data_IF_191239515547
#
_entry.id   IF_191239515547
#
_cell.length_a   1.000
_cell.length_b   1.000
_cell.length_c   1.000
_cell.angle_alpha   90.00
_cell.angle_beta   90.00
_cell.angle_gamma   90.00
#
_symmetry.space_group_name_H-M   'P 1'
#
loop_
_entity.id
_entity.type
_entity.pdbx_description
1 polymer ?
#
# COMPACT_ATOMS: atom_id res chain seq x y z
N UNK A 1 4.49 19.53 -6.52
CA UNK A 1 5.65 18.90 -5.78
C UNK A 1 6.65 18.44 -7.37
N UNK A 2 7.92 18.50 -6.79
CA UNK A 2 8.58 18.67 -8.49
C UNK A 2 9.77 17.44 -7.79
N UNK A 3 9.70 16.83 -9.37
CA UNK A 3 11.33 15.65 -9.48
C UNK A 3 12.25 16.82 -10.20
N UNK A 4 13.57 16.38 -9.89
CA UNK A 4 14.64 16.73 -10.65
C UNK A 4 15.16 15.77 -11.13
N UNK A 5 15.03 16.19 -12.83
CA UNK A 5 16.06 15.75 -13.43
C UNK A 5 17.35 16.17 -13.97
N UNK A 6 18.48 15.05 -13.94
CA UNK A 6 19.54 16.06 -14.15
C UNK A 6 20.32 15.42 -15.18
N UNK A 7 21.41 16.12 -15.94
CA UNK A 7 22.48 15.34 -16.70
C UNK A 7 22.85 13.84 -16.01
N UNK A 8 23.40 14.08 -14.85
CA UNK A 8 23.49 12.68 -13.82
C UNK A 8 22.30 11.26 -13.98
N UNK A 9 21.23 11.74 -14.67
CA UNK A 9 20.29 10.56 -15.00
C UNK A 9 20.97 10.06 -16.13
N UNK A 10 21.48 9.06 -16.47
CA UNK A 10 21.90 8.74 -17.85
C UNK A 10 20.86 8.33 -18.93
N UNK A 11 21.10 9.41 -19.59
CA UNK A 11 20.38 9.60 -20.56
C UNK A 11 21.39 8.30 -22.13
N UNK A 12 20.52 7.78 -22.82
CA UNK A 12 20.86 7.01 -23.99
C UNK A 12 20.96 7.55 -24.67
N UNK A 13 20.19 8.71 -25.23
CA UNK A 13 20.15 9.52 -26.52
C UNK A 13 19.91 10.63 -26.24
N UNK A 14 20.52 11.46 -26.85
CA UNK A 14 20.28 13.20 -27.22
C UNK A 14 19.63 13.66 -28.42
N UNK A 15 18.58 14.69 -28.64
CA UNK A 15 17.85 15.12 -29.63
C UNK A 15 17.40 16.43 -29.48
N UNK A 16 17.72 16.89 -30.84
CA UNK A 16 17.40 18.50 -30.72
C UNK A 16 16.59 19.06 -31.49
N UNK A 17 15.37 19.50 -31.42
CA UNK A 17 14.50 20.16 -32.34
C UNK A 17 13.95 21.35 -31.56
N UNK A 18 13.83 22.53 -32.28
CA UNK A 18 13.27 23.96 -32.24
C UNK A 18 13.71 24.45 -31.26
N UNK A 19 15.10 24.34 -31.36
CA UNK A 19 15.88 24.92 -30.24
C UNK A 19 16.27 24.30 -29.02
N UNK A 20 15.50 23.22 -28.67
CA UNK A 20 15.78 22.38 -27.30
C UNK A 20 16.28 21.37 -27.57
N UNK A 21 17.04 20.97 -26.42
CA UNK A 21 17.71 19.73 -26.10
C UNK A 21 16.51 18.47 -25.21
N UNK A 22 16.05 17.72 -25.83
CA UNK A 22 15.58 16.48 -25.21
C UNK A 22 16.46 14.90 -24.58
N UNK A 23 16.55 14.53 -24.01
CA UNK A 23 17.08 13.59 -23.53
C UNK A 23 16.29 12.01 -23.27
N UNK A 24 16.56 10.66 -23.86
CA UNK A 24 15.71 9.89 -24.06
C UNK A 24 16.73 8.89 -22.30
N UNK A 25 15.67 9.23 -21.23
CA UNK A 25 16.56 8.59 -19.84
C UNK A 25 16.18 7.20 -20.32
N UNK A 26 17.26 6.60 -19.73
CA UNK A 26 17.51 5.01 -19.59
C UNK A 26 17.00 4.43 -18.46
N UNK A 27 16.93 5.39 -16.91
CA UNK A 27 16.87 4.78 -15.98
C UNK A 27 16.14 6.16 -14.98
N UNK A 28 15.40 5.76 -14.04
CA UNK A 28 14.43 6.65 -13.32
C UNK A 28 12.79 6.25 -13.77
N UNK A 29 12.20 7.26 -12.85
CA UNK A 29 10.56 7.26 -13.18
C UNK A 29 10.40 7.44 -14.61
N UNK A 30 11.32 8.01 -15.38
CA UNK A 30 11.18 8.47 -16.49
C UNK A 30 11.73 7.65 -17.52
N UNK A 31 12.19 6.34 -16.98
CA UNK A 31 13.18 5.40 -18.20
C UNK A 31 12.26 5.38 -19.66
N UNK A 32 13.23 5.84 -20.84
CA UNK A 32 12.20 5.17 -22.21
C UNK A 32 11.38 6.81 -22.52
N UNK A 33 11.52 7.49 -22.01
CA UNK A 33 11.04 9.16 -22.29
C UNK A 33 11.99 10.14 -22.92
N UNK A 34 11.47 10.23 -24.17
CA UNK A 34 11.99 12.27 -24.06
C UNK A 34 11.74 13.26 -23.14
N UNK A 35 12.90 13.47 -22.48
CA UNK A 35 12.21 14.63 -21.35
C UNK A 35 13.38 16.28 -22.45
N UNK A 36 12.61 17.23 -21.82
CA UNK A 36 13.08 18.35 -22.55
C UNK A 36 13.59 19.02 -21.43
N UNK A 37 14.96 19.18 -21.21
CA UNK A 37 15.76 19.85 -20.33
C UNK A 37 15.81 20.83 -20.66
N UNK A 38 15.23 21.90 -20.26
CA UNK A 38 14.98 23.28 -20.34
C UNK A 38 15.44 23.98 -19.09
N UNK A 39 16.88 24.23 -19.17
CA UNK A 39 17.44 24.90 -18.14
C UNK A 39 17.34 25.00 -17.01
N UNK A 40 17.84 24.19 -15.88
CA UNK A 40 17.21 23.70 -14.69
C UNK A 40 16.04 22.68 -13.55
N UNK A 41 14.86 22.48 -14.91
CA UNK A 41 14.04 21.02 -13.57
C UNK A 41 12.60 21.43 -14.82
N UNK A 42 12.42 19.89 -15.20
CA UNK A 42 10.75 19.54 -15.66
C UNK A 42 10.43 19.64 -14.63
N UNK A 43 9.01 20.24 -14.45
CA UNK A 43 8.23 19.88 -13.17
C UNK A 43 7.54 19.33 -13.50
N UNK A 44 7.12 17.67 -13.14
CA UNK A 44 5.91 17.00 -13.08
C UNK A 44 5.27 16.65 -12.00
N UNK A 45 3.92 17.05 -12.12
CA UNK A 45 2.84 16.64 -11.00
C UNK A 45 2.73 15.64 -10.10
N UNK A 46 3.12 15.41 -9.13
CA UNK A 46 2.90 13.99 -8.32
C UNK A 46 1.41 13.73 -8.35
N UNK A 47 1.08 12.10 -8.81
CA UNK A 47 -0.41 11.62 -8.64
C UNK A 47 -0.76 12.07 -6.62
N UNK A 48 -2.10 12.64 -7.17
CA UNK A 48 -2.61 12.37 -5.57
C UNK A 48 -3.15 10.51 -5.47
N UNK A 49 -2.75 10.24 -4.44
CA UNK A 49 -3.12 8.77 -4.17
C UNK A 49 -4.22 9.11 -2.69
N UNK A 50 -5.43 9.00 -2.73
CA UNK A 50 -6.10 9.24 -1.80
C UNK A 50 -6.44 7.37 -1.25
N UNK A 51 -6.26 7.71 0.04
CA UNK A 51 -6.45 6.95 1.11
C UNK A 51 -7.69 6.69 2.38
N UNK A 52 -8.16 5.98 2.46
CA UNK A 52 -8.85 5.71 3.54
C UNK A 52 -8.31 4.57 4.67
N UNK A 53 -8.33 5.46 6.23
CA UNK A 53 -7.67 4.27 7.45
C UNK A 53 -9.17 4.24 8.22
N UNK A 54 -9.98 2.94 8.33
CA UNK A 54 -11.16 3.01 9.33
C UNK A 54 -10.33 1.89 10.59
N UNK A 55 -10.42 2.74 11.59
CA UNK A 55 -9.93 2.09 13.21
C UNK A 55 -11.41 1.51 13.48
N UNK A 56 -11.04 0.53 13.78
CA UNK A 56 -12.05 0.05 15.25
C UNK A 56 -11.48 -0.19 15.56
N UNK A 57 -12.21 0.43 17.16
CA UNK A 57 -11.64 0.31 18.68
C UNK A 57 -12.36 -0.79 19.02
N UNK A 58 -13.48 -1.03 18.65
CA UNK A 58 -14.25 -2.33 19.51
C UNK A 58 -14.23 -3.69 18.56
N UNK A 59 -14.26 -4.84 19.15
CA UNK A 59 -14.54 -6.07 18.09
C UNK A 59 -15.15 -6.76 19.37
N UNK A 60 -16.57 -7.36 18.71
CA UNK A 60 -17.35 -7.69 19.27
C UNK A 60 -17.81 -9.19 18.06
N UNK A 61 -17.47 -10.27 18.56
CA UNK A 61 -17.20 -11.12 17.04
C UNK A 61 -17.98 -12.40 18.10
N UNK A 62 -18.78 -12.92 17.13
CA UNK A 62 -18.49 -14.82 17.49
C UNK A 62 -18.09 -15.72 16.08
N UNK A 63 -17.61 -16.58 16.60
CA UNK A 63 -17.10 -17.42 15.59
C UNK A 63 -17.23 -18.83 15.72
N UNK A 64 -16.71 -19.17 14.90
CA UNK A 64 -16.43 -20.91 14.91
C UNK A 64 -15.13 -21.71 15.10
N UNK A 65 -14.51 -21.86 16.26
CA UNK A 65 -13.41 -22.18 16.39
C UNK A 65 -12.94 -23.72 15.17
N UNK A 66 -11.51 -23.64 15.43
CA UNK A 66 -10.80 -25.29 14.42
C UNK A 66 -11.88 -26.31 14.98
N UNK A 67 -12.04 -26.41 16.41
CA UNK A 67 -12.80 -27.58 17.10
C UNK A 67 -14.21 -27.79 16.25
N UNK A 68 -14.82 -26.62 15.70
CA UNK A 68 -16.55 -26.36 15.42
C UNK A 68 -16.96 -25.82 16.68
N UNK A 69 -16.76 -25.41 17.75
CA UNK A 69 -17.12 -24.97 18.65
C UNK A 69 -17.38 -23.34 18.51
N UNK A 70 -18.34 -22.97 19.40
CA UNK A 70 -18.87 -21.39 19.21
C UNK A 70 -17.98 -20.59 20.22
N UNK A 71 -17.30 -19.60 19.28
CA UNK A 71 -16.52 -19.09 20.76
C UNK A 71 -17.14 -17.75 20.26
N UNK A 72 -16.91 -16.20 21.47
CA UNK A 72 -17.31 -15.18 21.19
C UNK A 72 -15.64 -14.09 22.12
N UNK A 73 -15.47 -13.70 20.83
CA UNK A 73 -14.26 -12.24 20.85
C UNK A 73 -15.08 -10.86 21.22
N UNK A 74 -14.70 -10.55 23.09
CA UNK A 74 -15.19 -8.88 22.95
C UNK A 74 -13.37 -8.23 23.56
N UNK A 75 -13.53 -7.51 22.20
CA UNK A 75 -11.66 -7.26 22.37
C UNK A 75 -12.12 -5.27 22.62
N UNK A 76 -11.40 -4.53 23.44
CA UNK A 76 -10.97 -2.92 23.18
C UNK A 76 -9.52 -2.66 23.06
N UNK A 77 -9.53 -2.16 21.53
CA UNK A 77 -7.90 -1.54 21.59
C UNK A 77 -8.10 -0.67 22.75
N UNK A 78 -6.63 -1.01 23.22
CA UNK A 78 -6.59 0.44 24.21
C UNK A 78 -5.42 1.83 23.55
N UNK A 79 -5.50 2.54 24.48
CA UNK A 79 -4.65 4.19 23.99
C UNK A 79 -3.35 3.85 23.28
N UNK A 80 -2.90 2.80 23.90
CA UNK A 80 -1.24 2.58 23.19
C UNK A 80 -1.22 1.97 21.81
N UNK A 81 -2.42 1.63 22.17
CA UNK A 81 -2.44 -0.11 20.76
C UNK A 81 -2.92 1.45 19.41
N UNK A 82 -3.90 1.87 20.05
CA UNK A 82 -4.44 2.71 18.74
C UNK A 82 -3.17 3.74 18.71
N UNK A 83 -2.61 4.78 19.37
CA UNK A 83 -1.31 5.70 19.15
C UNK A 83 -0.23 4.66 18.13
N UNK A 84 0.00 3.55 18.44
CA UNK A 84 1.09 2.61 17.57
C UNK A 84 0.48 2.63 16.35
N UNK A 85 -0.65 2.24 16.29
CA UNK A 85 -1.26 1.65 14.95
C UNK A 85 -1.60 2.84 14.01
N UNK A 86 -1.77 3.55 14.52
CA UNK A 86 -2.55 4.84 14.09
C UNK A 86 -0.81 5.77 13.61
N UNK A 87 -0.15 6.02 14.45
CA UNK A 87 1.09 6.75 14.59
C UNK A 87 2.01 6.09 13.77
N UNK A 88 1.94 4.64 13.12
CA UNK A 88 2.80 3.81 12.65
C UNK A 88 2.03 3.82 10.44
N UNK A 89 0.87 3.91 10.28
CA UNK A 89 0.56 3.79 8.95
C UNK A 89 0.09 5.92 8.38
N UNK A 90 0.24 6.35 9.63
CA UNK A 90 0.48 8.10 9.50
C UNK A 90 1.90 8.51 9.40
N UNK A 91 2.65 7.01 9.17
CA UNK A 91 4.04 7.93 8.31
C UNK A 91 4.04 7.30 6.77
N UNK A 92 3.19 6.42 6.89
CA UNK A 92 2.94 5.91 4.72
C UNK A 92 3.17 7.23 3.77
N UNK A 93 2.55 8.06 4.27
CA UNK A 93 2.40 9.48 3.13
C UNK A 93 4.16 9.29 3.08
N UNK A 94 4.91 9.89 4.12
CA UNK A 94 5.97 10.25 4.19
C UNK A 94 7.17 9.13 3.40
N UNK A 95 7.06 7.92 3.86
CA UNK A 95 6.92 6.68 2.50
C UNK A 95 6.91 6.43 1.05
N UNK A 96 6.03 6.82 1.18
CA UNK A 96 5.12 6.43 -0.53
C UNK A 96 6.08 7.77 -1.27
N UNK A 97 5.99 9.14 -0.57
CA UNK A 97 6.53 10.10 -1.27
C UNK A 97 8.24 9.85 -1.52
N UNK A 98 8.64 9.15 -0.08
CA UNK A 98 10.44 8.68 -0.71
C UNK A 98 10.63 7.16 -1.67
N UNK A 99 9.95 6.70 -1.54
CA UNK A 99 10.18 5.38 -2.06
C UNK A 99 9.53 5.69 -3.42
N UNK A 100 8.51 6.35 -3.57
CA UNK A 100 8.31 6.74 -5.06
C UNK A 100 9.12 7.73 -5.84
N UNK A 101 10.10 8.02 -5.10
CA UNK A 101 11.08 9.46 -5.34
C UNK A 101 9.77 10.64 -5.67
N UNK A 102 8.76 11.21 -5.02
CA UNK A 102 8.14 11.90 -5.23
C UNK A 102 6.63 11.74 -6.42
N UNK A 103 6.69 10.91 -7.06
CA UNK A 103 5.85 10.84 -8.25
C UNK A 103 4.66 10.18 -7.73
N UNK A 104 4.33 10.07 -6.71
CA UNK A 104 3.51 9.78 -5.70
C UNK A 104 3.11 10.52 -4.72
N UNK A 105 1.61 11.51 -4.30
CA UNK A 105 1.48 11.67 -2.71
C UNK A 105 0.44 11.02 -2.34
N UNK A 106 0.44 10.76 -1.02
CA UNK A 106 -0.35 10.14 -0.22
C UNK A 106 -1.60 11.25 0.31
N UNK A 107 -3.17 11.22 0.18
CA UNK A 107 -3.93 12.14 1.18
C UNK A 107 -4.29 10.60 1.63
N UNK A 108 -4.43 11.19 3.29
CA UNK A 108 -4.99 10.43 4.02
C UNK A 108 -6.09 10.62 4.70
N UNK A 109 -7.57 10.22 5.28
CA UNK A 109 -8.40 10.34 6.04
C UNK A 109 -8.29 9.11 7.13
N UNK A 110 -8.40 9.35 8.24
CA UNK A 110 -8.11 8.39 9.46
C UNK A 110 -9.93 8.86 10.12
N UNK A 111 -10.89 7.49 10.19
CA UNK A 111 -12.09 7.80 10.83
C UNK A 111 -12.27 5.84 11.56
N UNK A 112 -13.02 6.77 12.60
CA UNK A 112 -13.52 5.62 13.69
C UNK A 112 -14.96 5.22 13.43
N UNK A 113 -14.81 3.84 13.24
CA UNK A 113 -16.75 3.47 13.06
C UNK A 113 -17.17 3.66 14.67
N UNK A 114 -18.31 3.51 14.84
CA UNK A 114 -19.05 4.05 16.15
C UNK A 114 -19.71 2.59 17.01
N UNK A 115 -19.78 2.07 16.14
CA UNK A 115 -20.38 0.62 16.43
C UNK A 115 -18.98 -0.37 16.30
N UNK A 116 -18.86 -1.40 16.92
CA UNK A 116 -17.82 -2.37 17.38
C UNK A 116 -17.43 -3.27 15.61
N UNK A 117 -16.43 -3.88 15.28
CA UNK A 117 -16.64 -4.78 14.20
C UNK A 117 -17.17 -6.43 15.10
N UNK A 118 -18.67 -6.38 13.90
CA UNK A 118 -18.94 -7.83 14.38
C UNK A 118 -19.07 -8.83 13.70
N UNK A 119 -18.17 -8.92 12.60
CA UNK A 119 -18.16 -9.87 11.75
C UNK A 119 -17.06 -9.95 11.03
N UNK A 120 -16.84 -11.32 10.02
CA UNK A 120 -15.62 -11.73 10.06
C UNK A 120 -16.14 -13.00 9.13
N UNK A 121 -15.39 -13.07 7.80
CA UNK A 121 -15.71 -13.54 6.97
C UNK A 121 -14.49 -15.23 7.07
N UNK A 122 -15.54 -16.52 7.32
CA UNK A 122 -14.27 -17.46 7.44
C UNK A 122 -13.76 -18.15 6.62
N UNK A 123 -12.58 -18.31 6.58
CA UNK A 123 -11.78 -19.25 5.84
C UNK A 123 -11.78 -20.99 5.86
N UNK A 124 -12.10 -20.82 6.56
CA UNK A 124 -12.03 -22.49 7.07
C UNK A 124 -11.04 -22.79 7.74
N UNK A 125 -11.40 -23.98 9.01
CA UNK A 125 -10.11 -24.57 9.95
C UNK A 125 -10.21 -23.73 10.73
N UNK A 126 -11.33 -22.91 11.37
CA UNK A 126 -10.73 -21.83 12.61
C UNK A 126 -9.82 -20.29 11.81
N UNK A 127 -10.38 -20.31 10.62
CA UNK A 127 -9.47 -18.75 10.41
C UNK A 127 -10.39 -18.25 10.02
N UNK A 128 -9.93 -17.02 9.90
CA UNK A 128 -11.16 -15.86 9.72
C UNK A 128 -10.03 -14.29 9.55
N UNK A 129 -10.84 -14.25 8.25
CA UNK A 129 -10.57 -12.59 8.06
C UNK A 129 -11.65 -11.55 7.70
N UNK A 130 -10.91 -10.47 8.11
CA UNK A 130 -11.68 -8.64 8.04
C UNK A 130 -11.94 -8.60 6.45
N UNK A 131 -13.11 -9.05 5.59
CA UNK A 131 -13.33 -8.73 4.39
C UNK A 131 -13.97 -7.50 3.93
N UNK A 132 -14.23 -7.28 2.74
CA UNK A 132 -14.99 -5.47 2.31
C UNK A 132 -16.36 -6.16 2.74
N UNK A 133 -16.77 -7.10 2.64
CA UNK A 133 -17.99 -7.06 2.87
C UNK A 133 -18.78 -7.43 4.28
N UNK A 134 -17.93 -7.41 5.66
CA UNK A 134 -18.13 -7.46 6.82
C UNK A 134 -18.18 -6.09 7.37
N UNK A 135 -17.68 -4.92 6.81
CA UNK A 135 -17.86 -3.58 7.05
C UNK A 135 -18.12 -2.64 5.97
N UNK A 136 -19.30 -3.46 5.13
CA UNK A 136 -20.22 -2.93 4.01
C UNK A 136 -20.83 -1.59 4.33
N UNK A 137 -21.23 -1.43 5.47
CA UNK A 137 -22.36 -0.26 5.99
C UNK A 137 -21.46 1.07 6.34
N UNK A 138 -19.68 0.25 6.65
CA UNK A 138 -18.99 1.66 7.07
C UNK A 138 -18.43 2.44 5.41
N UNK A 139 -18.10 1.32 4.69
CA UNK A 139 -17.61 1.42 3.31
C UNK A 139 -19.03 2.14 2.73
N UNK A 140 -20.02 1.71 2.70
CA UNK A 140 -20.68 2.92 2.36
C UNK A 140 -21.23 4.14 3.01
N UNK A 141 -20.78 4.15 4.07
CA UNK A 141 -20.56 5.49 4.83
C UNK A 141 -19.18 6.45 4.47
N UNK A 142 -18.34 5.93 4.18
CA UNK A 142 -16.84 6.34 4.51
C UNK A 142 -16.50 6.41 3.28
N UNK A 143 -16.57 5.44 2.07
CA UNK A 143 -16.10 5.44 1.42
C UNK A 143 -16.83 5.19 0.44
N UNK A 144 -17.66 5.88 -0.18
CA UNK A 144 -18.68 5.56 -1.23
C UNK A 144 -17.92 5.35 -3.13
N UNK A 145 -18.43 5.04 -3.47
CA UNK A 145 -17.49 4.59 -4.96
C UNK A 145 -17.20 5.17 -5.51
N UNK A 146 -15.73 5.45 -5.56
CA UNK A 146 -14.72 6.11 -6.25
C UNK A 146 -14.18 7.34 -5.27
N UNK A 147 -14.37 7.34 -3.83
CA UNK A 147 -13.87 8.42 -3.26
C UNK A 147 -12.25 7.88 -2.30
N UNK A 148 -11.81 6.99 -2.74
CA UNK A 148 -10.58 6.63 -2.83
C UNK A 148 -10.05 5.36 -3.05
N UNK A 149 -8.59 5.51 -3.50
CA UNK A 149 -8.17 4.77 -3.96
C UNK A 149 -7.46 3.47 -3.46
N UNK A 150 -7.27 3.44 -2.00
CA UNK A 150 -7.39 2.36 -0.79
C UNK A 150 -7.40 2.78 0.47
N UNK A 151 -8.07 1.48 1.00
CA UNK A 151 -9.02 1.68 2.45
C UNK A 151 -7.93 0.39 3.18
N UNK A 152 -7.30 0.79 4.22
CA UNK A 152 -6.38 0.23 5.26
C UNK A 152 -7.65 0.08 6.40
N UNK A 153 -8.10 -1.37 7.18
CA UNK A 153 -8.56 -1.32 8.20
C UNK A 153 -7.88 -1.96 8.95
N UNK A 154 -8.09 -1.10 10.29
CA UNK A 154 -7.12 -1.82 11.62
C UNK A 154 -7.85 -1.94 12.30
N UNK A 155 -8.10 -3.30 13.11
CA UNK A 155 -8.88 -3.78 13.96
C UNK A 155 -8.07 -4.77 14.99
N UNK A 156 -8.68 -4.61 16.35
CA UNK A 156 -7.67 -6.15 17.42
C UNK A 156 -8.64 -6.98 17.79
N UNK A 157 -7.53 -8.14 17.30
CA UNK A 157 -7.85 -9.17 17.02
C UNK A 157 -8.10 -10.48 18.18
N UNK A 158 -7.77 -9.79 19.61
CA UNK A 158 -7.30 -10.23 20.34
C UNK A 158 -7.89 -9.39 21.94
N UNK A 159 -7.86 -10.08 23.04
CA UNK A 159 -7.95 -9.34 24.50
C UNK A 159 -7.00 -9.87 25.36
N UNK A 160 -7.01 -9.64 26.86
CA UNK A 160 -5.69 -10.57 27.59
C UNK A 160 -6.41 -12.05 28.04
N UNK A 161 -7.16 -12.70 27.23
CA UNK A 161 -7.67 -13.91 27.59
C UNK A 161 -7.92 -14.71 26.39
N UNK A 162 -8.09 -13.94 25.39
CA UNK A 162 -8.10 -14.74 24.42
C UNK A 162 -7.68 -14.08 22.77
N UNK A 163 -7.59 -14.91 21.95
CA UNK A 163 -7.52 -14.07 20.12
C UNK A 163 -7.62 -15.12 19.40
N UNK A 164 -8.00 -14.76 18.28
CA UNK A 164 -8.51 -14.95 16.95
C UNK A 164 -7.07 -15.11 16.22
N UNK A 165 -7.41 -16.57 15.63
CA UNK A 165 -6.22 -16.79 14.69
C UNK A 165 -6.99 -15.99 13.29
N UNK A 166 -5.92 -15.02 13.34
CA UNK A 166 -5.57 -14.22 12.05
C UNK A 166 -5.27 -14.40 11.23
N UNK A 167 -4.83 -14.02 9.69
CA UNK A 167 -4.13 -15.14 8.68
C UNK A 167 -2.79 -13.90 8.59
N UNK A 168 -2.03 -14.16 9.23
CA UNK A 168 -1.11 -13.06 9.34
C UNK A 168 -0.96 -11.80 9.78
N UNK A 169 -0.37 -10.82 10.06
CA UNK A 169 -0.71 -9.84 10.86
C UNK A 169 -1.62 -8.75 9.63
N UNK A 170 -1.35 -8.99 8.69
CA UNK A 170 -2.28 -8.59 7.26
C UNK A 170 -2.56 -8.88 6.35
N UNK A 171 -3.38 -8.82 5.96
CA UNK A 171 -4.19 -8.97 4.10
C UNK A 171 -4.96 -8.06 3.31
N UNK A 172 -4.38 -8.10 2.34
CA UNK A 172 -4.94 -7.16 0.87
C UNK A 172 -6.02 -8.02 0.25
N UNK A 173 -6.85 -7.26 -0.25
CA UNK A 173 -7.69 -7.72 -1.33
C UNK A 173 -7.79 -6.34 -2.49
N UNK A 174 -7.44 -7.40 -4.12
CA UNK A 174 -7.73 -6.02 -5.29
C UNK A 174 -8.73 -4.91 -5.15
N UNK A 175 -8.59 -4.04 -5.76
CA UNK A 175 -9.79 -3.24 -5.97
C UNK A 175 -11.07 -3.93 -6.63
N UNK A 176 -12.10 -4.02 -6.55
CA UNK A 176 -13.45 -4.67 -6.54
C UNK A 176 -14.65 -3.75 -5.96
N UNK A 177 -15.80 -4.36 -6.65
CA UNK A 177 -16.83 -3.80 -6.59
C UNK A 177 -17.29 -4.27 -4.41
N UNK A 178 -16.86 -5.09 -4.10
CA UNK A 178 -17.16 -5.58 -2.30
C UNK A 178 -16.22 -4.19 -1.78
N UNK A 179 -14.66 -3.92 -2.01
CA UNK A 179 -13.93 -2.45 -1.96
C UNK A 179 -14.42 -1.19 -2.36
N UNK A 180 -16.10 -0.86 -3.25
CA UNK A 180 -16.48 -0.15 -3.98
C UNK A 180 -15.28 0.70 -4.65
N UNK A 181 -14.47 -0.29 -5.43
CA UNK A 181 -13.53 0.02 -6.33
C UNK A 181 -12.08 0.57 -5.75
N UNK A 182 -12.21 0.42 -4.71
CA UNK A 182 -10.72 0.90 -3.90
C UNK A 182 -9.69 -0.37 -3.48
N UNK A 183 -8.56 -0.51 -3.87
CA UNK A 183 -7.67 -1.44 -2.98
C UNK A 183 -8.01 -1.79 -1.54
N UNK A 184 -8.04 -2.88 -1.00
CA UNK A 184 -8.57 -2.90 0.67
C UNK A 184 -7.16 -3.69 1.28
N UNK A 185 -7.25 -3.08 2.25
CA UNK A 185 -6.22 -4.03 3.24
C UNK A 185 -6.99 -3.78 4.72
N UNK A 186 -6.49 -5.23 5.65
CA UNK A 186 -6.65 -5.08 6.86
C UNK A 186 -5.13 -5.52 7.11
N UNK A 187 -4.82 -4.76 8.57
CA UNK A 187 -3.80 -4.69 9.15
C UNK A 187 -4.41 -5.01 11.43
N UNK A 188 -4.18 -5.89 11.66
CA UNK A 188 -4.24 -6.26 13.23
C UNK A 188 -3.22 -5.76 14.20
N UNK A 189 -3.99 -5.41 14.82
CA UNK A 189 -3.20 -5.14 16.33
C UNK A 189 -2.31 -6.34 16.89
N UNK A 190 -0.94 -6.41 16.88
CA UNK A 190 0.09 -7.23 17.17
C UNK A 190 -0.33 -8.01 18.60
N UNK A 191 -0.51 -9.19 19.35
CA UNK A 191 -0.62 -9.46 20.59
C UNK A 191 0.30 -8.60 21.50
N UNK A 192 0.63 -8.22 22.29
CA UNK A 192 1.44 -7.56 23.68
C UNK A 192 2.05 -6.46 23.49
N UNK A 193 1.88 -5.37 22.04
CA UNK A 193 2.21 -4.45 21.39
C UNK A 193 3.99 -4.65 21.12
N UNK A 194 4.29 -5.65 21.38
CA UNK A 194 5.57 -6.18 21.08
C UNK A 194 5.66 -6.50 19.51
N UNK A 195 5.32 -6.50 18.68
CA UNK A 195 5.91 -6.79 17.27
C UNK A 195 6.69 -5.77 17.01
N UNK A 196 8.13 -6.32 16.49
CA UNK A 196 9.27 -5.75 15.99
C UNK A 196 9.12 -4.72 15.37
N UNK A 197 8.52 -5.03 14.44
CA UNK A 197 8.13 -4.07 13.23
C UNK A 197 7.55 -3.03 12.92
N UNK A 198 6.42 -3.19 14.27
CA UNK A 198 5.73 -1.88 14.88
C UNK A 198 6.01 -0.84 15.71
N UNK A 199 7.18 -1.14 16.36
CA UNK A 199 7.64 -0.73 17.77
C UNK A 199 9.03 0.12 17.25
N UNK A 200 9.88 -0.77 16.48
CA UNK A 200 10.94 -0.24 15.77
C UNK A 200 10.66 1.03 14.95
N UNK A 201 11.63 2.07 15.27
CA UNK A 201 11.44 2.75 14.29
C UNK A 201 11.56 2.90 12.93
N UNK A 202 13.13 2.13 12.20
CA UNK A 202 13.42 1.97 11.35
C UNK A 202 12.62 1.78 10.68
N UNK A 203 11.41 0.68 11.23
CA UNK A 203 10.25 -0.02 10.54
C UNK A 203 8.59 0.34 10.21
N UNK A 204 9.06 1.53 11.33
CA UNK A 204 7.56 2.20 11.42
C UNK A 204 6.99 2.33 10.14
N UNK A 205 5.91 2.15 9.81
CA UNK A 205 4.95 2.27 9.00
C UNK A 205 4.90 1.05 7.53
N UNK A 206 6.11 0.15 7.69
CA UNK A 206 6.25 -0.28 6.37
C UNK A 206 5.50 -1.82 6.60
N UNK A 207 5.05 -2.00 7.61
CA UNK A 207 3.80 -3.31 7.34
C UNK A 207 2.30 -2.51 6.26
N UNK A 208 1.86 -1.88 6.85
CA UNK A 208 1.28 -0.84 6.27
C UNK A 208 1.54 -0.81 4.93
N UNK A 209 2.53 -0.12 4.74
CA UNK A 209 3.22 0.04 3.15
C UNK A 209 3.37 -1.38 2.63
N UNK A 210 3.69 -2.82 3.23
CA UNK A 210 3.73 -3.78 2.00
C UNK A 210 1.78 -4.04 1.80
N UNK A 211 1.07 -4.13 3.10
CA UNK A 211 -0.09 -4.46 2.42
C UNK A 211 -1.10 -3.22 1.67
N UNK A 212 -0.41 -2.32 1.84
CA UNK A 212 -0.81 -1.08 0.47
C UNK A 212 -0.13 -1.45 -0.52
N UNK A 213 0.73 -1.69 -0.81
CA UNK A 213 1.10 -2.72 -2.28
C UNK A 213 0.93 -3.44 -2.98
N UNK A 214 0.38 -4.76 -2.16
CA UNK A 214 -0.22 -5.64 -2.57
C UNK A 214 -1.39 -5.08 -3.71
N UNK A 215 -2.19 -3.97 -3.53
CA UNK A 215 -3.72 -4.19 -4.07
C UNK A 215 -2.95 -2.76 -5.21
N UNK A 216 -1.94 -1.90 -4.86
CA UNK A 216 -1.31 -1.13 -5.97
C UNK A 216 -0.30 -1.75 -6.56
N UNK A 217 0.12 -3.33 -6.50
CA UNK A 217 0.60 -3.82 -7.24
C UNK A 217 -0.29 -4.36 -8.52
N UNK A 218 -1.36 -4.81 -7.78
CA UNK A 218 -2.38 -5.23 -8.47
C UNK A 218 -3.40 -4.61 -9.82
N UNK A 219 -3.62 -3.24 -9.20
CA UNK A 219 -3.88 -2.21 -9.81
C UNK A 219 -3.17 -1.97 -10.96
N UNK A 220 -1.74 -2.14 -11.02
CA UNK A 220 -0.72 -1.71 -11.71
C UNK A 220 -0.55 -2.76 -12.98
N UNK A 221 -0.35 -3.98 -12.35
CA UNK A 221 -0.15 -5.18 -12.96
C UNK A 221 -1.44 -5.55 -14.16
N UNK A 222 -2.07 -5.46 -13.65
CA UNK A 222 -3.63 -5.28 -15.19
C UNK A 222 -2.79 -4.00 -15.75
N UNK A 223 -2.61 -3.30 -15.97
CA UNK A 223 -2.59 -2.14 -17.31
C UNK A 223 -0.66 -1.88 -17.31
N UNK A 224 0.12 -2.33 -16.81
CA UNK A 224 1.44 -2.06 -16.95
C UNK A 224 2.18 -3.84 -17.61
N UNK A 225 2.89 -3.99 -18.31
CA UNK A 225 3.22 -5.27 -18.37
C UNK A 225 4.61 -5.32 -17.08
N UNK A 226 5.19 -6.58 -16.59
CA UNK A 226 6.29 -6.81 -15.74
C UNK A 226 6.51 -5.80 -14.58
N UNK A 227 5.34 -5.80 -13.41
CA UNK A 227 5.37 -5.53 -12.14
C UNK A 227 5.07 -7.03 -11.14
N UNK A 228 6.78 -6.76 -10.79
CA UNK A 228 6.62 -8.34 -9.80
C UNK A 228 5.97 -8.39 -8.78
N UNK A 229 5.69 -9.44 -8.45
CA UNK A 229 4.89 -10.26 -7.53
C UNK A 229 5.19 -9.31 -5.71
N UNK A 230 4.65 -9.15 -4.86
CA UNK A 230 5.50 -8.24 -4.07
C UNK A 230 6.07 -9.28 -3.15
N UNK A 231 5.79 -10.54 -2.92
CA UNK A 231 7.13 -11.59 -2.34
C UNK A 231 8.16 -12.06 -3.16
N UNK A 232 8.33 -11.85 -4.09
CA UNK A 232 9.39 -12.22 -5.31
C UNK A 232 10.69 -11.42 -4.99
N UNK A 233 10.96 -10.71 -4.09
CA UNK A 233 12.37 -9.88 -3.62
C UNK A 233 13.14 -10.97 -3.54
N UNK A 234 13.38 -12.43 -3.08
CA UNK A 234 14.62 -12.78 -3.31
C UNK A 234 14.64 -13.36 -4.89
N UNK A 235 14.06 -13.79 -5.28
CA UNK A 235 13.74 -14.39 -7.19
C UNK A 235 14.55 -12.89 -7.62
N UNK A 236 14.48 -11.66 -6.90
CA UNK A 236 15.33 -10.82 -7.92
C UNK A 236 16.46 -10.19 -7.10
N UNK A 237 17.32 -11.04 -6.42
CA UNK A 237 18.18 -10.64 -5.25
C UNK A 237 17.88 -9.83 -4.27
N UNK A 238 17.13 -8.98 -3.86
CA UNK A 238 16.99 -8.20 -2.65
C UNK A 238 16.64 -9.17 -1.47
N UNK A 239 17.72 -9.08 -0.99
CA UNK A 239 17.98 -9.04 0.78
C UNK A 239 17.06 -8.30 1.48
N UNK A 240 16.36 -8.81 2.76
CA UNK A 240 16.10 -7.75 3.47
C UNK A 240 17.28 -7.24 4.49
N UNK A 241 17.58 -6.14 4.42
CA UNK A 241 18.41 -5.07 5.01
C UNK A 241 18.24 -4.62 6.51
N UNK A 242 17.88 -5.02 7.23
CA UNK A 242 18.21 -5.36 8.71
C UNK A 242 16.72 -5.09 9.38
N UNK A 243 15.94 -5.92 8.81
CA UNK A 243 14.46 -6.03 9.10
C UNK A 243 13.45 -5.30 8.13
N UNK A 244 14.60 -4.96 6.85
CA UNK A 244 13.03 -3.66 5.90
C UNK A 244 13.26 -4.17 4.61
N UNK A 245 12.81 -4.12 4.14
CA UNK A 245 12.25 -4.02 2.54
C UNK A 245 11.98 -2.90 1.68
N UNK A 246 12.47 -1.79 2.42
CA UNK A 246 12.49 -0.66 2.17
C UNK A 246 12.78 -0.14 0.40
N UNK A 247 14.37 -0.94 0.06
CA UNK A 247 14.93 -0.77 -1.01
C UNK A 247 14.12 -1.46 -2.03
N UNK A 248 13.39 -2.61 -2.04
CA UNK A 248 13.00 -3.38 -2.49
C UNK A 248 11.31 -2.81 -3.08
N UNK A 249 11.11 -2.44 -2.42
CA UNK A 249 9.67 -2.01 -1.91
C UNK A 249 9.58 -0.25 -2.83
N UNK A 250 10.79 0.52 -3.17
CA UNK A 250 10.96 2.05 -3.78
C UNK A 250 11.92 1.38 -4.83
N UNK A 251 12.27 0.44 -5.01
CA UNK A 251 12.10 0.10 -6.42
C UNK A 251 11.29 -0.55 -7.71
N UNK A 252 10.47 -1.10 -7.07
CA UNK A 252 9.22 -1.66 -6.93
C UNK A 252 8.05 -0.18 -7.80
N UNK A 253 8.21 0.47 -6.80
CA UNK A 253 7.37 2.37 -7.16
C UNK A 253 7.93 2.77 -8.38
N UNK A 254 9.29 2.69 -8.34
CA UNK A 254 9.79 3.16 -9.48
C UNK A 254 10.49 2.89 -10.62
N UNK A 255 9.91 1.86 -10.68
CA UNK A 255 10.30 0.65 -12.10
C UNK A 255 11.86 0.51 -12.17
N UNK A 256 12.62 -0.04 -11.07
CA UNK A 256 13.99 0.03 -10.81
C UNK A 256 14.18 -1.63 -10.56
N UNK A 257 13.19 -2.36 -10.58
CA UNK A 257 13.66 -3.94 -10.53
C UNK A 257 14.27 -4.23 -12.13
N UNK A 258 15.42 -4.85 -11.94
CA UNK A 258 16.72 -5.27 -12.70
C UNK A 258 15.26 -6.44 -13.63
N UNK A 259 14.74 -6.53 -14.54
CA UNK A 259 14.47 -7.38 -15.72
C UNK A 259 15.62 -8.85 -15.69
N UNK A 260 15.32 -9.83 -15.15
CA UNK A 260 16.56 -11.62 -15.65
C UNK A 260 17.11 -11.63 -16.62
N UNK A 261 15.57 -11.70 -17.61
CA UNK A 261 15.52 -12.07 -18.89
C UNK A 261 15.86 -10.98 -20.53
N UNK A 262 15.93 -9.63 -19.60
CA UNK A 262 16.31 -9.06 -20.54
C UNK A 262 17.01 -7.34 -19.76
N UNK A 263 17.52 -6.30 -20.87
CA UNK A 263 18.16 -5.32 -19.97
C UNK A 263 16.99 -3.97 -19.74
N UNK A 264 15.85 -4.78 -19.73
CA UNK A 264 14.93 -3.72 -19.48
C UNK A 264 14.77 -3.44 -17.78
N UNK A 265 13.92 -2.39 -17.11
CA UNK A 265 13.66 -2.86 -15.55
C UNK A 265 12.23 -3.27 -15.74
N UNK A 266 11.76 -3.55 -14.24
CA UNK A 266 10.39 -4.01 -14.04
C UNK A 266 9.99 -2.88 -12.74
N UNK A 267 8.89 -3.13 -12.62
CA UNK A 267 7.80 -2.16 -11.29
C UNK A 267 6.80 -1.12 -12.01
N UNK A 268 6.33 -0.66 -11.30
CA UNK A 268 5.37 0.78 -11.21
C UNK A 268 6.03 1.68 -12.38
N UNK A 269 6.28 2.23 -13.49
CA UNK A 269 6.52 3.23 -13.92
C UNK A 269 5.80 4.71 -14.16
N UNK A 270 6.38 6.02 -13.89
CA UNK A 270 6.00 6.85 -13.82
C UNK A 270 4.11 7.40 -14.46
N UNK A 271 4.12 6.64 -15.83
CA UNK A 271 2.95 7.01 -16.99
C UNK A 271 1.94 6.37 -16.00
N UNK A 272 2.38 4.72 -14.96
CA UNK A 272 1.01 3.99 -14.73
C UNK A 272 1.35 5.33 -13.48
N UNK A 273 1.64 5.28 -12.68
CA UNK A 273 1.37 6.35 -11.93
C UNK A 273 0.35 7.62 -12.21
N UNK A 274 0.91 8.26 -13.36
CA UNK A 274 -0.42 8.60 -13.80
C UNK A 274 -1.57 8.44 -14.24
N UNK A 275 -2.13 7.45 -14.71
CA UNK A 275 -3.13 6.83 -15.00
C UNK A 275 -4.02 7.19 -14.00
N UNK A 276 -3.83 6.82 -12.71
CA UNK A 276 -4.74 6.92 -11.54
C UNK A 276 -5.50 8.08 -11.70
N UNK A 277 -6.64 8.18 -12.34
CA UNK A 277 -7.91 8.29 -12.18
C UNK A 277 -8.55 7.93 -11.40
N UNK A 278 -8.34 8.81 -10.47
CA UNK A 278 -9.72 9.25 -9.16
C UNK A 278 -10.45 10.24 -10.46
N UNK A 279 -11.52 9.47 -10.58
CA UNK A 279 -13.17 10.28 -11.36
C UNK A 279 -13.26 10.34 -12.83
N UNK A 280 -13.16 9.01 -13.55
CA UNK A 280 -14.80 9.47 -14.27
C UNK A 280 -15.21 7.59 -14.66
N UNK A 281 -16.49 7.08 -14.05
CA UNK A 281 -17.50 6.35 -14.53
C UNK A 281 -16.92 5.10 -15.81
N UNK A 282 -17.05 3.87 -15.12
CA UNK A 282 -17.57 3.21 -15.93
C UNK A 282 -19.34 2.68 -15.59
#
# INVERSE_FOLDING_TARGET
MTLNATEADSATRRYRKGGHTYYLLSWGPLAGYWVRLATGVALIPATTWTVLVVVYRQTNLDVIDASGQNRHLGATMSAENEALMVGAVKTMPGLVREWSSAVVAQKMTVVYPAAALSRLTSLGGGAYWLAPGDIGSDLAKYAPQGSYDSIIVIWQPWDADDSLPSYGWGLAYPAGPSSNGSNYATVTVPPSGSSWWITSQAHRGEPFMHEWLHGVIDYHAARTAGVPALHDNATYDYADQGGTFSRWYGDLMKQHVPDQQSNAFMGINYLAWRSVTTTTSL
#
